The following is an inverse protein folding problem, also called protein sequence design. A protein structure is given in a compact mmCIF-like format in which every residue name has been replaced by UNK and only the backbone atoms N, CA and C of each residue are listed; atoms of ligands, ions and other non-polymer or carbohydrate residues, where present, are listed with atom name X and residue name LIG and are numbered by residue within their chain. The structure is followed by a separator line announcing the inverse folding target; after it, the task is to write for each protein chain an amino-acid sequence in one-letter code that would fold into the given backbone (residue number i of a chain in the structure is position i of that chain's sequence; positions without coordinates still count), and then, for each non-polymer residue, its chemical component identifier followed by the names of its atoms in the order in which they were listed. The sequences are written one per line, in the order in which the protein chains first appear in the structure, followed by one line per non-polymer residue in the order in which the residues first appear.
data_IF_660656490067
#
_entry.id   IF_660656490067
#
_cell.length_a   1.000
_cell.length_b   1.000
_cell.length_c   1.000
_cell.angle_alpha   90.00
_cell.angle_beta   90.00
_cell.angle_gamma   90.00
#
_symmetry.space_group_name_H-M   'P 1'
#
loop_
_entity.id
_entity.type
_entity.pdbx_description
1 polymer ?
#
# COMPACT_ATOMS: atom_id res chain seq x y z
N UNK A 1 14.94 38.34 19.93
CA UNK A 1 15.02 37.20 19.68
C UNK A 1 14.82 36.66 18.40
N UNK A 2 15.52 35.63 17.72
CA UNK A 2 15.30 34.76 16.88
C UNK A 2 14.88 33.58 17.34
N UNK A 3 13.30 33.34 16.34
CA UNK A 3 13.06 31.99 16.86
C UNK A 3 13.23 31.16 15.39
N UNK A 4 14.08 29.62 15.39
CA UNK A 4 13.58 28.94 14.51
C UNK A 4 12.86 27.95 14.89
N UNK A 5 11.78 27.81 14.16
CA UNK A 5 10.77 26.75 13.82
C UNK A 5 10.91 25.83 12.69
N UNK A 6 10.85 24.11 12.98
CA UNK A 6 11.65 22.84 12.49
C UNK A 6 10.26 22.10 12.62
N UNK A 7 9.97 21.06 12.05
CA UNK A 7 9.06 20.12 11.71
C UNK A 7 9.77 18.93 11.81
N UNK A 8 9.32 17.95 12.62
CA UNK A 8 9.48 16.53 12.07
C UNK A 8 8.74 15.71 12.03
N UNK A 9 8.95 14.62 11.08
CA UNK A 9 8.20 13.09 11.35
C UNK A 9 8.90 12.24 11.71
N UNK A 10 8.15 11.64 13.38
CA UNK A 10 8.89 10.49 13.82
C UNK A 10 7.80 9.10 13.10
N UNK A 11 8.55 8.00 12.75
CA UNK A 11 8.38 7.04 12.47
C UNK A 11 8.81 6.13 13.45
N UNK A 12 7.25 5.78 14.25
CA UNK A 12 7.08 4.93 15.31
C UNK A 12 7.83 3.02 14.65
N UNK A 13 8.48 2.63 15.52
CA UNK A 13 8.84 1.67 15.23
C UNK A 13 8.17 0.83 15.16
N UNK A 14 7.74 -0.35 13.76
CA UNK A 14 6.51 -1.22 13.76
C UNK A 14 6.00 -2.18 14.91
N UNK A 15 7.25 -2.41 15.52
CA UNK A 15 6.66 -3.14 17.25
C UNK A 15 6.66 -2.39 18.57
N UNK A 16 6.17 -1.05 18.58
CA UNK A 16 5.23 -0.67 19.20
C UNK A 16 4.61 -0.73 19.98
N UNK A 17 4.25 -1.08 21.22
CA UNK A 17 3.45 -1.68 22.15
C UNK A 17 2.18 -0.41 21.93
N UNK A 18 1.12 -0.47 21.99
CA UNK A 18 -0.32 -0.17 22.35
C UNK A 18 -0.11 0.71 23.65
N UNK A 19 -0.27 1.96 23.97
CA UNK A 19 0.80 2.50 25.46
C UNK A 19 0.77 4.10 25.30
N UNK A 20 0.73 4.54 26.45
CA UNK A 20 0.92 6.20 26.61
C UNK A 20 2.38 5.99 26.61
N UNK A 21 3.29 6.90 25.65
CA UNK A 21 4.75 7.38 25.71
C UNK A 21 4.83 8.46 25.81
N UNK A 22 5.73 9.15 26.53
CA UNK A 22 6.35 10.52 26.84
C UNK A 22 7.20 10.72 25.26
N UNK A 23 7.40 11.84 24.68
CA UNK A 23 7.60 12.52 23.59
C UNK A 23 8.54 13.86 24.40
N UNK A 24 9.72 13.19 24.04
CA UNK A 24 10.76 13.87 24.36
C UNK A 24 11.55 14.87 23.41
N UNK A 25 12.04 15.92 23.47
CA UNK A 25 13.48 16.69 22.35
C UNK A 25 14.41 17.23 23.60
N UNK A 26 15.62 16.35 22.65
CA UNK A 26 16.92 16.97 23.29
C UNK A 26 17.24 17.64 21.78
N UNK A 27 18.30 18.31 22.52
CA UNK A 27 19.42 19.02 21.14
C UNK A 27 20.57 18.37 21.82
N UNK A 28 21.44 17.76 20.97
CA UNK A 28 22.60 16.99 21.07
C UNK A 28 23.76 17.66 20.37
N UNK A 29 24.81 17.68 21.31
CA UNK A 29 25.92 17.84 20.61
C UNK A 29 26.79 17.41 19.65
N UNK A 30 27.66 17.81 18.90
CA UNK A 30 28.45 16.99 18.15
C UNK A 30 28.43 15.71 17.98
N UNK A 31 29.10 15.30 19.75
CA UNK A 31 29.48 14.13 20.14
C UNK A 31 28.24 13.06 20.27
N UNK A 32 27.04 13.77 20.31
CA UNK A 32 26.00 12.79 20.56
C UNK A 32 25.55 13.24 22.15
N UNK A 33 25.94 13.76 23.01
CA UNK A 33 25.51 14.23 23.96
C UNK A 33 24.23 14.72 24.19
N UNK A 34 23.73 15.06 25.36
CA UNK A 34 22.51 16.28 25.10
C UNK A 34 23.60 17.14 25.86
N UNK A 35 22.85 18.55 25.12
CA UNK A 35 22.30 19.69 26.13
C UNK A 35 21.89 20.08 26.51
N UNK A 36 22.36 20.17 28.34
CA UNK A 36 21.25 20.28 29.15
C UNK A 36 20.30 21.21 28.88
N UNK A 37 18.78 21.24 29.36
CA UNK A 37 17.68 22.20 29.49
C UNK A 37 18.13 23.06 30.65
N UNK A 38 17.88 24.25 30.48
CA UNK A 38 17.88 25.52 31.89
C UNK A 38 17.70 24.45 33.28
N UNK A 39 16.77 24.27 33.85
CA UNK A 39 16.23 23.05 34.64
C UNK A 39 17.30 21.95 34.74
N UNK A 40 18.79 21.93 33.95
CA UNK A 40 19.54 20.74 33.82
C UNK A 40 19.04 19.41 33.55
N UNK A 41 17.84 18.85 33.08
CA UNK A 41 16.96 17.71 32.42
C UNK A 41 18.18 17.04 30.48
N UNK A 42 18.34 16.18 30.70
CA UNK A 42 18.60 15.92 28.71
C UNK A 42 17.85 16.65 28.09
N UNK A 43 16.89 16.32 28.33
CA UNK A 43 15.68 16.54 27.59
C UNK A 43 14.54 17.21 27.90
N UNK A 44 13.72 18.11 27.29
CA UNK A 44 12.63 18.41 27.19
C UNK A 44 11.53 17.61 27.09
N UNK A 45 10.51 17.23 28.03
CA UNK A 45 9.31 16.85 27.91
C UNK A 45 7.90 17.93 27.43
N UNK A 46 7.50 17.20 25.51
CA UNK A 46 6.65 17.85 24.84
C UNK A 46 5.29 17.67 25.24
N UNK A 47 4.95 16.53 25.51
CA UNK A 47 3.93 15.76 25.83
C UNK A 47 3.79 14.42 25.87
N UNK A 48 3.09 13.81 26.51
CA UNK A 48 2.30 12.27 26.38
C UNK A 48 1.65 11.91 25.03
N UNK A 49 1.71 11.30 24.57
CA UNK A 49 1.18 10.59 23.23
C UNK A 49 0.59 8.99 23.26
N UNK A 50 -0.66 8.95 22.81
CA UNK A 50 -1.33 7.73 22.71
C UNK A 50 -1.17 6.83 21.76
N UNK A 51 -0.43 6.20 21.85
CA UNK A 51 -0.19 4.82 20.70
C UNK A 51 -0.97 3.89 20.53
N UNK A 52 -1.96 3.94 19.87
CA UNK A 52 -3.09 2.78 19.61
C UNK A 52 -2.79 1.42 19.41
N UNK A 53 -3.15 0.17 19.47
CA UNK A 53 -3.16 -0.98 19.10
C UNK A 53 -3.52 -0.84 17.83
N UNK A 54 -2.43 -1.41 16.97
CA UNK A 54 -3.12 -1.55 15.06
C UNK A 54 -3.79 -2.57 15.08
N UNK A 55 -4.91 -2.64 14.29
CA UNK A 55 -6.27 -3.36 13.82
C UNK A 55 -5.39 -4.51 12.98
N UNK A 56 -4.58 -4.45 12.79
CA UNK A 56 -3.73 -5.69 11.93
C UNK A 56 -4.40 -6.96 11.23
N UNK A 57 -4.65 -7.57 10.73
CA UNK A 57 -5.25 -8.54 10.44
C UNK A 57 -3.91 -9.59 9.74
N UNK A 58 -4.02 -10.80 10.29
CA UNK A 58 -2.71 -11.91 10.30
C UNK A 58 -3.21 -13.34 8.83
N UNK A 59 -5.07 -13.45 8.82
CA UNK A 59 -5.46 -14.26 7.94
C UNK A 59 -5.98 -13.45 7.17
N UNK A 60 -6.22 -14.22 5.96
CA UNK A 60 -6.97 -13.59 5.17
C UNK A 60 -8.30 -13.34 5.12
N UNK A 61 -9.42 -12.56 4.88
CA UNK A 61 -10.82 -12.65 5.04
C UNK A 61 -11.43 -13.78 4.30
N UNK A 62 -12.38 -14.40 4.69
CA UNK A 62 -13.03 -15.83 4.10
C UNK A 62 -13.53 -14.80 2.37
N UNK A 63 -13.47 -15.96 1.55
CA UNK A 63 -14.41 -15.70 0.18
C UNK A 63 -13.42 -15.15 -0.65
N UNK A 64 -12.07 -14.74 -0.86
CA UNK A 64 -11.33 -14.07 -1.56
C UNK A 64 -11.20 -15.64 -2.67
N UNK A 65 -10.57 -15.38 -4.13
CA UNK A 65 -10.44 -15.83 -4.90
C UNK A 65 -9.10 -16.27 -4.83
N UNK A 66 -7.98 -16.96 -4.56
CA UNK A 66 -6.68 -17.13 -4.73
C UNK A 66 -6.22 -17.21 -5.85
N UNK A 67 -4.80 -16.09 -5.15
CA UNK A 67 -3.56 -15.91 -6.40
C UNK A 67 -2.65 -16.20 -6.05
N UNK A 68 -2.18 -16.07 -5.02
CA UNK A 68 -0.58 -16.59 -4.33
C UNK A 68 0.80 -15.94 -5.45
N UNK A 69 0.38 -15.42 -5.99
CA UNK A 69 1.33 -14.57 -6.63
C UNK A 69 2.73 -13.44 -5.71
N UNK A 70 3.90 -13.97 -5.94
CA UNK A 70 5.10 -13.00 -5.02
C UNK A 70 5.49 -12.08 -6.02
N UNK A 71 5.60 -11.00 -5.44
CA UNK A 71 6.09 -9.16 -6.00
C UNK A 71 7.47 -9.31 -5.66
N UNK A 72 8.34 -9.15 -6.38
CA UNK A 72 9.24 -9.52 -5.33
C UNK A 72 9.70 -10.55 -3.99
N UNK A 73 10.59 -10.36 -3.37
CA UNK A 73 10.88 -11.15 -2.15
C UNK A 73 9.95 -10.80 -0.93
N UNK A 74 9.13 -9.27 -1.71
CA UNK A 74 8.81 -8.19 -0.16
C UNK A 74 7.15 -8.56 0.25
N UNK A 75 6.42 -8.88 -1.13
CA UNK A 75 4.65 -8.67 -0.57
C UNK A 75 4.70 -10.42 -1.67
N UNK A 76 3.12 -10.89 -1.21
CA UNK A 76 2.32 -11.76 -1.87
C UNK A 76 1.04 -11.27 -2.28
N UNK A 77 0.55 -11.14 -3.45
CA UNK A 77 -0.64 -11.29 -3.45
C UNK A 77 -1.44 -12.59 -3.11
N UNK A 78 -1.84 -12.59 -1.93
CA UNK A 78 -2.93 -13.69 -1.90
C UNK A 78 -4.19 -14.03 -2.30
N UNK A 79 -5.21 -13.03 -2.71
CA UNK A 79 -6.05 -13.02 -3.47
C UNK A 79 -6.46 -11.57 -3.92
N UNK A 80 -7.60 -12.14 -4.64
CA UNK A 80 -8.62 -10.70 -4.36
C UNK A 80 -10.06 -10.99 -4.32
N UNK A 81 -10.91 -10.32 -4.33
CA UNK A 81 -12.54 -10.19 -4.64
C UNK A 81 -12.79 -9.00 -5.97
N UNK A 82 -13.72 -9.54 -6.72
CA UNK A 82 -14.65 -8.78 -7.73
C UNK A 82 -15.96 -8.51 -7.65
N UNK A 83 -16.27 -7.69 -7.18
CA UNK A 83 -17.81 -7.07 -6.78
C UNK A 83 -18.46 -8.13 -7.63
N UNK A 84 -18.42 -8.18 -8.92
CA UNK A 84 -18.97 -8.00 -10.75
C UNK A 84 -18.19 -8.18 -11.27
N UNK A 85 -18.08 -9.32 -12.15
CA UNK A 85 -17.48 -9.47 -13.45
C UNK A 85 -18.31 -9.07 -15.03
N UNK A 86 -18.99 -8.14 -14.65
CA UNK A 86 -19.78 -7.45 -15.84
C UNK A 86 -20.10 -5.53 -15.75
N UNK A 87 -20.02 -4.60 -16.67
CA UNK A 87 -19.98 -3.78 -16.85
C UNK A 87 -20.09 -3.21 -17.62
N UNK A 88 -20.58 -1.65 -17.60
CA UNK A 88 -20.77 -0.88 -18.45
C UNK A 88 -19.84 0.68 -18.67
N UNK A 89 -19.82 0.63 -20.15
CA UNK A 89 -18.95 1.81 -20.34
C UNK A 89 -19.26 3.05 -19.78
N UNK A 90 -18.54 3.41 -18.78
CA UNK A 90 -18.98 4.71 -17.79
C UNK A 90 -19.11 4.11 -16.08
N UNK A 91 -19.62 2.81 -16.20
CA UNK A 91 -19.59 2.19 -14.74
C UNK A 91 -18.44 1.78 -14.15
N UNK A 92 -18.52 1.24 -12.55
CA UNK A 92 -17.00 1.58 -12.02
C UNK A 92 -17.48 0.02 -11.33
N UNK A 93 -16.11 -0.76 -11.07
CA UNK A 93 -15.70 -1.62 -11.03
C UNK A 93 -15.05 -1.54 -9.53
N UNK A 94 -15.72 -2.73 -8.67
CA UNK A 94 -15.30 -2.40 -7.40
C UNK A 94 -14.24 -3.53 -7.49
N UNK A 95 -12.86 -3.52 -7.08
CA UNK A 95 -12.12 -4.78 -6.97
C UNK A 95 -11.31 -4.34 -5.35
N UNK A 96 -11.23 -5.49 -4.74
CA UNK A 96 -10.22 -6.09 -3.38
C UNK A 96 -9.71 -7.01 -3.84
N UNK A 97 -8.53 -6.37 -2.95
CA UNK A 97 -6.92 -7.04 -3.61
C UNK A 97 -6.57 -7.08 -1.61
N UNK A 98 -6.09 -8.62 -1.62
CA UNK A 98 -5.78 -8.83 -0.40
C UNK A 98 -3.90 -9.31 -0.50
N UNK A 99 -3.00 -8.93 0.09
CA UNK A 99 -1.72 -8.62 -0.04
C UNK A 99 -1.43 -9.13 1.61
N UNK A 100 -0.06 -9.99 1.64
CA UNK A 100 0.36 -10.20 2.74
C UNK A 100 2.10 -9.58 2.59
N UNK A 101 2.29 -9.10 3.32
CA UNK A 101 3.54 -8.75 3.71
C UNK A 101 4.43 -9.84 3.86
N UNK A 102 5.40 -9.94 3.03
CA UNK A 102 6.66 -10.98 3.68
C UNK A 102 7.97 -10.62 4.23
N UNK A 103 7.84 -9.39 4.12
CA UNK A 103 9.61 -8.66 4.82
C UNK A 103 9.06 -7.15 5.06
N UNK A 104 9.57 -6.12 5.94
CA UNK A 104 9.57 -4.93 6.39
C UNK A 104 10.14 -4.18 5.15
N UNK A 105 9.48 -3.02 4.84
CA UNK A 105 9.80 -2.25 3.26
C UNK A 105 10.34 -0.58 3.47
N UNK A 106 11.24 -0.52 3.51
CA UNK A 106 11.60 1.17 3.45
C UNK A 106 10.87 2.04 1.99
N UNK A 107 10.44 1.13 0.86
CA UNK A 107 10.00 1.42 -0.27
C UNK A 107 8.36 1.61 -0.16
N UNK A 108 7.62 3.01 0.21
CA UNK A 108 6.39 3.30 0.05
C UNK A 108 6.37 2.55 -1.57
N UNK A 109 5.73 1.71 -1.90
CA UNK A 109 5.27 1.38 -3.38
C UNK A 109 4.14 1.66 -3.83
N UNK A 110 3.72 2.31 -4.66
CA UNK A 110 2.38 2.35 -5.56
C UNK A 110 1.87 1.19 -6.03
N UNK A 111 0.63 0.58 -5.66
CA UNK A 111 -0.44 -0.64 -6.37
C UNK A 111 -0.91 0.29 -8.15
N UNK A 112 -0.76 -0.86 -8.84
CA UNK A 112 -1.57 0.05 -10.41
C UNK A 112 -2.74 -1.31 -10.32
N UNK A 113 -3.78 -0.68 -10.76
CA UNK A 113 -4.61 -1.27 -11.43
C UNK A 113 -5.20 -1.33 -12.80
N UNK A 114 -5.17 -1.90 -13.86
CA UNK A 114 -5.47 -1.68 -15.10
C UNK A 114 -6.58 -2.33 -15.36
N UNK A 115 -7.63 -1.93 -16.08
CA UNK A 115 -8.43 -2.55 -17.42
C UNK A 115 -8.19 -2.47 -17.84
N UNK A 116 -7.78 -3.91 -18.90
CA UNK A 116 -7.33 -3.86 -20.06
C UNK A 116 -8.19 -4.61 -21.47
N UNK A 117 -8.43 -3.93 -22.36
CA UNK A 117 -9.28 -4.76 -23.76
C UNK A 117 -8.22 -5.96 -24.28
N UNK A 118 -9.08 -6.27 -25.25
CA UNK A 118 -8.64 -7.36 -26.00
C UNK A 118 -6.95 -6.97 -26.63
N UNK A 119 -7.14 -5.38 -27.02
CA UNK A 119 -5.66 -5.10 -27.29
C UNK A 119 -4.19 -4.66 -26.59
N UNK A 120 -4.80 -4.95 -25.25
CA UNK A 120 -3.61 -4.53 -24.02
C UNK A 120 -3.86 -3.02 -24.01
N UNK A 121 -5.14 -2.69 -24.11
CA UNK A 121 -4.79 -1.05 -24.13
C UNK A 121 -5.63 -0.64 -22.63
N UNK A 122 -5.08 0.23 -21.65
CA UNK A 122 -5.87 0.63 -20.48
C UNK A 122 -7.31 1.40 -20.73
N UNK A 123 -7.94 0.80 -20.67
CA UNK A 123 -9.87 1.26 -20.42
C UNK A 123 -10.12 1.38 -19.29
N UNK A 124 -9.38 1.76 -17.88
CA UNK A 124 -9.87 1.98 -16.59
C UNK A 124 -9.04 1.30 -15.73
N UNK A 125 -8.30 2.56 -14.83
CA UNK A 125 -6.82 2.33 -14.42
C UNK A 125 -7.45 3.22 -12.51
N UNK A 126 -6.87 2.40 -11.89
CA UNK A 126 -7.18 3.10 -10.55
C UNK A 126 -5.41 3.03 -10.03
N UNK A 127 -4.71 3.70 -9.48
CA UNK A 127 -2.76 3.84 -9.11
C UNK A 127 -2.80 4.81 -7.57
N UNK A 128 -2.27 4.46 -6.71
CA UNK A 128 -1.83 4.69 -5.38
C UNK A 128 -1.57 3.52 -4.44
N UNK A 129 -0.65 4.60 -3.67
CA UNK A 129 -0.39 3.74 -2.46
C UNK A 129 -1.78 2.63 -1.60
N UNK A 130 -1.06 2.04 -0.81
CA UNK A 130 -2.12 0.86 -0.37
C UNK A 130 -3.21 1.27 0.81
N UNK A 131 -4.57 1.41 -0.14
CA UNK A 131 -5.48 1.73 1.07
C UNK A 131 -5.86 3.38 1.17
N UNK A 132 -5.78 3.70 -0.53
CA UNK A 132 -5.78 5.25 -0.85
C UNK A 132 -4.84 5.81 -0.18
N UNK A 133 -3.63 5.75 0.15
CA UNK A 133 -2.25 6.38 0.54
C UNK A 133 -2.26 6.20 2.57
N UNK A 134 -3.39 5.83 2.88
CA UNK A 134 -3.81 5.47 4.30
C UNK A 134 -2.64 4.83 5.08
N UNK A 135 -2.32 3.71 4.51
CA UNK A 135 -1.60 2.57 4.89
C UNK A 135 -0.64 2.04 3.91
N UNK A 136 0.74 3.02 3.62
CA UNK A 136 1.92 2.29 3.08
C UNK A 136 2.19 1.60 3.05
N UNK A 137 3.03 0.85 2.28
CA UNK A 137 3.83 -0.62 2.52
C UNK A 137 5.35 -0.36 3.54
N UNK A 138 5.84 0.86 3.62
CA UNK A 138 6.40 0.91 5.03
C UNK A 138 6.14 0.87 6.07
N UNK A 139 4.63 1.41 6.20
CA UNK A 139 3.62 0.86 7.70
C UNK A 139 4.07 -1.09 7.75
N UNK A 140 4.02 -1.50 6.45
CA UNK A 140 3.34 -3.14 6.80
C UNK A 140 4.33 -3.91 7.73
N UNK A 141 4.11 -4.82 8.48
CA UNK A 141 4.66 -6.15 9.30
C UNK A 141 5.19 -7.65 8.08
N UNK A 142 6.05 -7.93 8.53
CA UNK A 142 6.15 -9.21 8.02
C UNK A 142 4.92 -9.89 8.93
N UNK A 143 4.38 -10.76 7.74
CA UNK A 143 3.34 -11.72 8.58
C UNK A 143 1.84 -11.45 8.06
N UNK A 144 1.49 -9.68 8.18
CA UNK A 144 0.50 -9.09 7.92
C UNK A 144 -0.65 -9.01 6.67
N UNK A 145 -1.83 -9.23 6.85
CA UNK A 145 -2.46 -9.00 5.98
C UNK A 145 -3.32 -7.91 5.62
N UNK A 146 -2.84 -6.99 4.35
CA UNK A 146 -3.57 -5.77 4.25
C UNK A 146 -4.92 -5.84 3.16
N UNK A 147 -5.96 -5.51 3.40
CA UNK A 147 -7.00 -5.71 2.50
C UNK A 147 -7.08 -4.13 2.27
N UNK A 148 -7.04 -4.19 0.92
CA UNK A 148 -7.18 -3.02 -0.36
C UNK A 148 -7.93 -2.59 -1.05
N UNK A 149 -8.86 -1.44 -1.62
CA UNK A 149 -9.80 -1.51 -2.23
C UNK A 149 -9.42 -0.39 -3.57
N UNK A 150 -10.04 -0.74 -4.49
CA UNK A 150 -9.74 0.41 -5.80
C UNK A 150 -11.14 0.19 -6.64
N UNK A 151 -11.62 1.16 -6.99
CA UNK A 151 -12.75 1.76 -7.35
C UNK A 151 -12.43 2.09 -9.05
N UNK A 152 -12.33 0.98 -10.06
CA UNK A 152 -11.87 1.36 -11.54
C UNK A 152 -12.80 1.56 -12.37
N UNK A 153 -13.04 2.87 -12.99
CA UNK A 153 -14.19 3.28 -13.37
C UNK A 153 -13.32 2.98 -15.04
N UNK A 154 -14.94 2.04 -15.93
CA UNK A 154 -14.41 2.23 -16.61
C UNK A 154 -15.01 3.13 -17.84
N UNK A 155 -14.10 3.57 -19.23
CA UNK A 155 -13.83 4.93 -19.77
C UNK A 155 -15.47 5.26 -20.55
N UNK A 156 -16.03 5.65 -20.88
CA UNK A 156 -16.73 5.91 -21.64
C UNK A 156 -16.78 5.49 -22.62
N UNK A 157 -16.12 5.52 -23.53
CA UNK A 157 -15.54 5.18 -25.08
C UNK A 157 -15.49 3.91 -24.94
N UNK A 158 -14.94 3.30 -23.63
CA UNK A 158 -14.54 1.47 -23.88
C UNK A 158 -15.71 0.33 -24.41
N UNK A 159 -15.30 0.02 -25.48
CA UNK A 159 -15.42 -1.20 -26.74
C UNK A 159 -16.07 -1.90 -26.06
N UNK A 160 -17.44 -3.17 -26.30
CA UNK A 160 -17.84 -3.88 -25.66
C UNK A 160 -17.04 -5.14 -25.83
N UNK A 161 -16.98 -5.83 -25.00
CA UNK A 161 -15.69 -7.46 -24.98
C UNK A 161 -15.00 -7.50 -23.91
N UNK A 162 -14.36 -8.57 -23.87
CA UNK A 162 -13.97 -9.17 -22.85
C UNK A 162 -12.44 -8.12 -22.44
N UNK A 163 -12.79 -8.25 -20.96
CA UNK A 163 -11.60 -7.04 -20.40
C UNK A 163 -10.68 -7.91 -19.30
N UNK A 164 -9.28 -7.81 -19.02
CA UNK A 164 -8.62 -8.50 -18.42
C UNK A 164 -7.98 -7.84 -16.96
N UNK A 165 -8.40 -7.65 -15.95
CA UNK A 165 -7.85 -7.04 -14.56
C UNK A 165 -6.02 -7.38 -14.75
N UNK A 166 -5.37 -6.27 -15.25
CA UNK A 166 -3.68 -6.28 -14.33
C UNK A 166 -3.60 -5.55 -13.18
N UNK A 167 -2.45 -6.23 -12.14
CA UNK A 167 -2.44 -5.69 -11.62
C UNK A 167 -1.03 -5.98 -10.49
N UNK A 168 0.04 -5.02 -9.90
CA UNK A 168 1.16 -5.15 -9.49
C UNK A 168 1.15 -3.71 -8.42
N UNK A 169 3.22 -3.85 -8.28
CA UNK A 169 3.50 -2.42 -7.55
C UNK A 169 4.87 -2.26 -8.45
N UNK A 170 4.73 -0.87 -8.45
CA UNK A 170 5.69 0.07 -8.37
C UNK A 170 6.61 1.34 -7.39
N UNK A 171 7.43 0.82 -7.50
CA UNK A 171 8.44 1.99 -6.99
C UNK A 171 8.35 3.69 -7.89
N UNK A 172 7.21 4.35 -6.27
CA UNK A 172 6.96 5.87 -7.62
C UNK A 172 7.93 7.14 -7.50
N UNK A 173 9.35 6.59 -7.11
CA UNK A 173 10.31 7.66 -7.25
C UNK A 173 11.39 7.75 -8.53
N UNK A 174 11.33 6.30 -9.64
CA UNK A 174 11.66 6.11 -10.74
C UNK A 174 10.94 5.10 -11.11
N UNK A 175 9.64 4.47 -10.98
CA UNK A 175 8.77 3.86 -11.79
C UNK A 175 8.73 2.26 -12.19
N UNK A 176 10.10 2.15 -11.56
CA UNK A 176 10.43 0.35 -11.30
C UNK A 176 9.13 -0.49 -11.02
N UNK A 177 8.53 -1.34 -11.49
CA UNK A 177 7.60 -2.55 -11.26
C UNK A 177 8.77 -3.13 -10.64
N UNK A 178 7.81 -4.13 -9.72
CA UNK A 178 8.30 -5.04 -8.78
C UNK A 178 7.95 -6.26 -9.71
N UNK A 179 9.40 -7.22 -10.06
CA UNK A 179 8.87 -8.39 -10.99
C UNK A 179 8.24 -9.49 -10.20
N UNK A 180 7.20 -10.33 -10.80
CA UNK A 180 6.32 -11.40 -10.16
C UNK A 180 7.51 -12.66 -10.59
N UNK A 181 7.50 -13.40 -8.85
CA UNK A 181 8.15 -14.19 -9.00
C UNK A 181 7.20 -15.51 -8.96
N UNK A 182 7.99 -16.83 -9.73
CA UNK A 182 7.69 -18.12 -9.30
C UNK A 182 8.74 -19.35 -8.74
N UNK A 183 8.69 -20.33 -8.39
CA UNK A 183 9.86 -21.03 -7.91
C UNK A 183 11.15 -20.92 -9.25
N UNK A 184 10.60 -20.41 -10.08
CA UNK A 184 11.81 -20.82 -11.30
C UNK A 184 12.72 -19.43 -11.25
N UNK A 185 11.83 -18.51 -11.03
CA UNK A 185 12.65 -17.13 -10.66
C UNK A 185 11.33 -16.07 -11.19
N UNK A 186 12.01 -15.17 -11.80
CA UNK A 186 10.99 -13.73 -12.48
C UNK A 186 10.12 -14.06 -13.20
N UNK A 187 9.27 -14.11 -13.81
CA UNK A 187 8.41 -14.19 -15.15
C UNK A 187 7.32 -13.02 -15.37
N UNK A 188 7.39 -11.93 -14.71
CA UNK A 188 6.73 -10.95 -15.32
C UNK A 188 6.97 -9.42 -14.24
N UNK A 189 6.29 -9.08 -14.40
CA UNK A 189 6.19 -7.93 -13.86
C UNK A 189 4.63 -7.21 -13.69
N UNK A 190 3.76 -7.72 -13.47
CA UNK A 190 2.69 -7.75 -13.26
C UNK A 190 1.28 -9.27 -13.43
N UNK A 191 0.43 -9.50 -12.49
CA UNK A 191 -0.33 -10.35 -12.54
C UNK A 191 -1.83 -10.05 -12.92
N UNK A 192 -1.94 -10.62 -13.73
CA UNK A 192 -3.44 -11.03 -14.55
C UNK A 192 -4.57 -11.63 -13.22
N UNK A 193 -5.57 -11.25 -13.53
CA UNK A 193 -6.71 -11.38 -12.39
C UNK A 193 -7.96 -11.89 -13.26
N UNK A 194 -9.26 -12.45 -12.95
CA UNK A 194 -9.92 -12.74 -13.60
C UNK A 194 -10.37 -11.70 -15.39
N UNK A 195 -11.32 -12.13 -15.32
CA UNK A 195 -11.80 -11.62 -16.90
C UNK A 195 -12.97 -10.87 -16.66
N UNK A 196 -13.53 -9.51 -17.27
CA UNK A 196 -14.84 -8.98 -16.86
C UNK A 196 -15.61 -8.87 -18.44
N UNK A 197 -16.57 -8.66 -18.60
CA UNK A 197 -17.19 -8.66 -19.65
C UNK A 197 -17.73 -6.75 -19.57
N UNK A 198 -17.49 -6.23 -20.22
CA UNK A 198 -18.02 -4.78 -20.60
C UNK A 198 -19.06 -4.71 -21.87
N UNK A 199 -20.09 -3.98 -21.50
CA UNK A 199 -21.27 -3.50 -22.55
C UNK A 199 -21.34 -2.48 -22.79
N UNK A 200 -22.43 -1.84 -23.98
CA UNK A 200 -21.97 -0.68 -24.07
C UNK A 200 -22.89 0.25 -23.02
N UNK A 201 -22.76 1.72 -23.02
CA UNK A 201 -23.11 2.67 -22.40
C UNK A 201 -24.75 2.37 -23.29
N UNK A 202 -26.01 2.48 -22.19
CA UNK A 202 -27.38 2.69 -22.42
C UNK A 202 -27.54 4.22 -23.09
#
# INVERSE_FOLDING_TARGET
PEFVRDRYALRLPTDVGAGDYDLHLALLRADGTPLPTSDGHDALSLSAIHVRASDRLWEPPEGIRPVGARLGERVELLGYDLEREEARAGETLHLTLVWRCLSEMDTSYTVFTHLLDEGEQVRGQQDNPPVTGRYPTTLWVAGEVVVDRYAIEVQEDAPPGMYVIEVGMYDPANVQRLAVLDPTGAVGDRVLLGNVRVDQAN
#
